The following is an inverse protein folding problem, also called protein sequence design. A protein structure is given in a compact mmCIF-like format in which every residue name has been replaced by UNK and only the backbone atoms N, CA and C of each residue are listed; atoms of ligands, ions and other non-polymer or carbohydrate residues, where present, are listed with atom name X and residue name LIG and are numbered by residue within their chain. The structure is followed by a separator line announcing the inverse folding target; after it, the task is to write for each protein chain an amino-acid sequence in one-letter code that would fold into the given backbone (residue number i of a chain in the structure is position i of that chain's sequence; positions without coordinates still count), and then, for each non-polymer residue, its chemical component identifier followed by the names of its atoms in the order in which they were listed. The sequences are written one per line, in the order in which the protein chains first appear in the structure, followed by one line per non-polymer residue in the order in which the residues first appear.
data_IF_704748347361
#
_entry.id   IF_704748347361
#
_cell.length_a   1.000
_cell.length_b   1.000
_cell.length_c   1.000
_cell.angle_alpha   90.00
_cell.angle_beta   90.00
_cell.angle_gamma   90.00
#
_symmetry.space_group_name_H-M   'P 1'
#
loop_
_entity.id
_entity.type
_entity.pdbx_description
1 polymer ?
#
# COMPACT_ATOMS: atom_id res chain seq x y z
N UNK A 1 81.64 23.68 1.16
CA UNK A 1 80.74 23.12 -0.33
C UNK A 1 79.86 22.17 0.15
N UNK A 2 78.69 22.31 0.00
CA UNK A 2 77.34 21.04 0.31
C UNK A 2 77.35 20.20 -0.97
N UNK A 3 76.89 18.58 -0.42
CA UNK A 3 76.01 17.88 -0.87
C UNK A 3 75.74 16.73 -0.42
N UNK A 4 75.22 16.33 0.31
CA UNK A 4 73.83 16.10 -0.11
C UNK A 4 73.82 14.81 -0.35
N UNK A 5 73.37 13.67 0.90
CA UNK A 5 73.01 11.90 0.38
C UNK A 5 71.91 12.01 0.42
N UNK A 6 71.43 11.67 -0.75
CA UNK A 6 69.92 11.14 -1.09
C UNK A 6 70.02 10.23 -0.45
N UNK A 7 68.50 10.03 1.02
CA UNK A 7 67.64 8.99 1.37
C UNK A 7 66.32 8.46 0.56
N UNK A 8 66.39 7.50 0.06
CA UNK A 8 65.30 7.18 -0.56
C UNK A 8 64.33 6.63 -0.15
N UNK A 9 63.35 7.67 0.21
CA UNK A 9 62.38 6.86 1.62
C UNK A 9 61.34 6.21 0.31
N UNK A 10 61.20 4.51 0.51
CA UNK A 10 60.46 3.95 -0.44
C UNK A 10 58.83 3.92 0.72
N UNK A 11 57.96 4.95 0.28
CA UNK A 11 56.42 5.33 0.79
C UNK A 11 55.91 3.82 0.13
N UNK A 12 55.86 2.91 0.77
CA UNK A 12 54.33 2.20 0.03
C UNK A 12 52.89 2.37 0.52
N UNK A 13 52.47 3.11 -0.19
CA UNK A 13 51.03 3.29 -0.55
C UNK A 13 49.82 2.13 -1.12
N UNK A 14 49.78 1.60 0.12
CA UNK A 14 48.61 0.72 0.11
C UNK A 14 47.42 0.87 -0.22
N UNK A 15 46.88 0.93 -1.25
CA UNK A 15 45.78 1.21 -1.82
C UNK A 15 44.63 0.43 -1.19
N UNK A 16 43.74 0.49 -0.06
CA UNK A 16 43.19 0.18 -0.52
C UNK A 16 41.78 0.12 -0.42
N UNK A 17 41.39 -0.53 -1.35
CA UNK A 17 40.22 -1.03 -1.94
C UNK A 17 39.62 -1.15 -0.81
N UNK A 18 38.56 -0.14 -0.22
CA UNK A 18 37.45 -0.59 0.47
C UNK A 18 36.51 -1.17 -0.09
N UNK A 19 36.60 -2.52 -0.43
CA UNK A 19 35.10 -3.18 -0.59
C UNK A 19 33.89 -3.38 -0.11
N UNK A 20 33.19 -2.46 0.21
CA UNK A 20 31.51 -2.80 1.15
C UNK A 20 31.73 -3.73 1.24
N UNK A 21 31.94 -4.46 2.73
CA UNK A 21 31.86 -5.73 3.01
C UNK A 21 30.46 -5.66 3.36
N UNK A 22 29.51 -6.48 2.35
CA UNK A 22 28.15 -6.76 2.71
C UNK A 22 28.63 -7.90 3.72
N UNK A 23 27.60 -7.27 4.89
CA UNK A 23 28.13 -8.46 5.97
C UNK A 23 26.94 -8.88 6.05
N UNK A 24 27.15 -10.60 5.94
CA UNK A 24 26.44 -11.40 6.05
C UNK A 24 25.34 -11.32 7.30
N UNK A 25 24.50 -10.78 7.00
CA UNK A 25 23.53 -10.72 8.50
C UNK A 25 22.87 -12.52 9.01
N UNK A 26 23.68 -12.76 8.87
CA UNK A 26 23.50 -14.29 9.19
C UNK A 26 23.08 -14.17 10.57
N UNK A 27 21.76 -15.04 11.15
CA UNK A 27 20.86 -15.09 12.50
C UNK A 27 20.23 -13.29 12.52
N UNK A 28 19.88 -12.33 12.23
CA UNK A 28 18.50 -11.54 12.23
C UNK A 28 17.41 -12.06 12.52
N UNK A 29 16.98 -12.03 12.78
CA UNK A 29 15.02 -12.48 12.95
C UNK A 29 14.35 -11.37 12.97
N UNK A 30 13.43 -11.55 11.79
CA UNK A 30 12.59 -10.53 11.56
C UNK A 30 10.91 -10.88 11.97
N UNK A 31 10.47 -10.04 12.73
CA UNK A 31 8.91 -10.60 12.73
C UNK A 31 7.90 -9.74 11.91
N UNK A 32 6.81 -10.32 11.17
CA UNK A 32 5.85 -9.78 11.00
C UNK A 32 4.61 -9.93 11.57
N UNK A 33 4.10 -8.75 11.66
CA UNK A 33 2.45 -8.78 12.35
C UNK A 33 1.57 -8.25 11.23
N UNK A 34 0.80 -9.38 10.78
CA UNK A 34 0.28 -9.20 9.48
C UNK A 34 -1.70 -9.01 10.20
N UNK A 35 -2.21 -8.09 9.90
CA UNK A 35 -3.74 -7.82 10.33
C UNK A 35 -4.59 -9.19 9.85
N UNK A 36 -4.76 -9.14 8.77
CA UNK A 36 -5.39 -10.54 7.85
C UNK A 36 -4.28 -10.85 6.76
N UNK A 37 -5.36 -11.68 5.46
CA UNK A 37 -4.69 -12.21 4.39
C UNK A 37 -5.80 -12.10 3.55
N UNK A 38 -6.98 -11.51 3.70
CA UNK A 38 -8.33 -10.97 2.94
C UNK A 38 -7.71 -10.54 1.61
N UNK A 39 -7.35 -9.37 1.62
CA UNK A 39 -6.73 -8.53 -0.02
C UNK A 39 -5.53 -9.29 -0.76
N UNK A 40 -5.68 -9.76 -1.68
CA UNK A 40 -4.58 -10.35 -2.58
C UNK A 40 -3.34 -9.96 -2.17
N UNK A 41 -2.94 -8.74 -2.38
CA UNK A 41 -1.87 -8.14 -2.03
C UNK A 41 -1.04 -8.92 -1.05
N UNK A 42 -1.53 -8.82 0.15
CA UNK A 42 -0.58 -9.54 1.30
C UNK A 42 0.10 -10.41 1.32
N UNK A 43 -0.25 -11.55 0.10
CA UNK A 43 0.43 -12.99 0.12
C UNK A 43 1.66 -12.51 -1.23
N UNK A 44 1.24 -11.27 -1.89
CA UNK A 44 2.20 -11.06 -2.97
C UNK A 44 3.44 -10.16 -2.14
N UNK A 45 2.75 -9.16 -1.44
CA UNK A 45 3.83 -8.48 0.32
C UNK A 45 4.78 -9.32 0.88
N UNK A 46 4.17 -10.60 1.63
CA UNK A 46 4.77 -11.79 2.40
C UNK A 46 6.09 -11.86 1.70
N UNK A 47 5.67 -12.36 0.26
CA UNK A 47 6.42 -13.11 -0.65
C UNK A 47 7.42 -12.56 -0.67
N UNK A 48 7.46 -11.42 -1.13
CA UNK A 48 8.61 -10.25 -1.81
C UNK A 48 9.51 -10.12 -0.38
N UNK A 49 8.95 -10.18 1.22
CA UNK A 49 9.45 -9.68 2.30
C UNK A 49 10.35 -11.10 2.32
N UNK A 50 10.11 -12.39 2.13
CA UNK A 50 10.64 -13.65 2.66
C UNK A 50 11.44 -14.07 1.64
N UNK A 51 11.34 -13.58 0.35
CA UNK A 51 12.76 -13.60 -0.43
C UNK A 51 14.08 -12.96 -0.66
N UNK A 52 13.48 -11.34 0.03
CA UNK A 52 14.54 -10.66 0.71
C UNK A 52 15.42 -11.09 2.13
N UNK A 53 14.66 -11.24 3.03
CA UNK A 53 15.58 -12.10 4.05
C UNK A 53 15.64 -13.76 3.81
N UNK A 54 15.56 -14.27 3.26
CA UNK A 54 16.03 -15.77 3.08
C UNK A 54 17.53 -15.25 1.96
N UNK A 55 17.64 -14.65 1.19
CA UNK A 55 19.01 -13.81 0.50
C UNK A 55 19.54 -13.33 0.98
N UNK A 56 19.45 -12.80 2.26
CA UNK A 56 19.85 -12.33 3.74
C UNK A 56 20.83 -13.14 4.49
N UNK A 57 19.88 -14.35 4.42
CA UNK A 57 20.47 -15.30 5.60
C UNK A 57 19.87 -15.16 7.01
N UNK A 58 18.22 -14.01 6.92
CA UNK A 58 17.79 -13.84 8.25
C UNK A 58 16.51 -14.82 8.06
N UNK A 59 15.99 -14.83 9.53
CA UNK A 59 14.61 -15.52 9.76
C UNK A 59 13.70 -14.90 9.64
N UNK A 60 12.54 -15.65 8.76
CA UNK A 60 11.24 -15.04 8.92
C UNK A 60 10.62 -15.76 10.29
N UNK A 61 9.99 -14.39 10.89
CA UNK A 61 8.43 -15.28 11.98
C UNK A 61 7.32 -14.15 11.33
N UNK A 62 6.28 -15.05 11.67
CA UNK A 62 5.26 -14.05 11.49
C UNK A 62 3.72 -14.41 12.31
N UNK A 63 3.09 -13.61 13.06
CA UNK A 63 1.45 -13.70 13.12
C UNK A 63 0.77 -12.93 12.48
N UNK A 64 -0.58 -13.78 12.14
CA UNK A 64 -1.71 -12.91 11.69
C UNK A 64 -2.67 -13.01 12.66
N UNK A 65 -3.13 -11.52 12.65
CA UNK A 65 -4.17 -11.12 14.15
C UNK A 65 -5.63 -11.63 13.29
N UNK A 66 -6.21 -11.92 12.01
CA UNK A 66 -6.97 -12.24 11.71
C UNK A 66 -8.56 -11.33 12.04
N UNK A 67 -8.13 -10.31 11.18
CA UNK A 67 -8.93 -8.73 11.64
C UNK A 67 -9.22 -8.67 13.30
N UNK A 68 -8.69 -8.96 14.11
CA UNK A 68 -8.34 -8.76 15.62
C UNK A 68 -7.26 -7.86 16.13
N UNK A 69 -7.34 -6.61 16.64
CA UNK A 69 -6.56 -5.64 16.91
C UNK A 69 -6.50 -6.27 18.11
N UNK A 70 -7.20 -6.68 19.09
CA UNK A 70 -6.88 -7.46 20.48
C UNK A 70 -5.77 -8.88 20.62
N UNK A 71 -6.11 -9.49 19.73
CA UNK A 71 -5.01 -10.41 18.79
C UNK A 71 -3.85 -10.19 18.48
N UNK A 72 -3.81 -8.49 17.70
CA UNK A 72 -2.57 -7.87 17.26
C UNK A 72 -1.72 -7.55 18.40
N UNK A 73 -2.03 -7.10 19.32
CA UNK A 73 -1.12 -6.89 20.19
C UNK A 73 -0.62 -8.45 21.20
N UNK A 74 -1.20 -8.95 21.15
CA UNK A 74 -0.87 -10.47 21.55
C UNK A 74 0.48 -10.74 20.53
N UNK A 75 -0.05 -10.98 19.52
CA UNK A 75 0.57 -11.42 18.00
C UNK A 75 1.97 -10.86 18.66
N UNK A 76 2.57 -9.65 18.41
CA UNK A 76 2.98 -8.26 18.73
C UNK A 76 4.89 -8.53 19.75
N UNK A 77 3.94 -8.87 21.27
CA UNK A 77 4.59 -9.51 22.05
C UNK A 77 4.82 -10.65 22.14
N UNK A 78 4.16 -11.76 21.32
CA UNK A 78 4.46 -12.85 20.84
C UNK A 78 5.96 -12.90 20.28
N UNK A 79 6.14 -11.80 18.99
CA UNK A 79 7.50 -11.56 18.01
C UNK A 79 8.27 -11.24 19.06
N UNK A 80 8.22 -10.02 19.86
CA UNK A 80 9.02 -9.76 20.35
C UNK A 80 10.12 -10.90 21.44
N UNK A 81 9.03 -11.85 22.43
CA UNK A 81 9.22 -13.16 22.84
C UNK A 81 10.28 -13.96 22.36
N UNK A 82 9.87 -14.33 20.91
CA UNK A 82 10.77 -15.11 19.80
C UNK A 82 11.81 -14.89 19.61
N UNK A 83 12.17 -12.93 20.40
CA UNK A 83 13.68 -13.07 19.74
C UNK A 83 13.55 -12.26 18.44
N UNK A 84 12.53 -11.44 18.01
CA UNK A 84 12.86 -10.36 16.75
C UNK A 84 13.53 -8.83 16.59
N UNK A 85 14.72 -9.03 16.13
CA UNK A 85 15.49 -8.08 15.69
C UNK A 85 14.87 -7.01 14.96
N UNK A 86 13.53 -7.04 14.43
CA UNK A 86 13.01 -5.90 14.01
C UNK A 86 11.69 -6.55 13.40
N UNK A 87 10.70 -5.80 13.47
CA UNK A 87 9.17 -5.84 13.70
C UNK A 87 8.91 -5.04 12.55
N UNK A 88 8.08 -5.59 11.49
CA UNK A 88 7.17 -4.80 10.25
C UNK A 88 5.73 -5.24 11.24
N UNK A 89 5.15 -4.10 11.04
CA UNK A 89 3.40 -4.24 11.23
C UNK A 89 2.34 -3.28 10.55
N UNK A 90 1.79 -4.71 10.01
CA UNK A 90 0.30 -3.99 9.01
C UNK A 90 -0.56 -4.06 10.20
N UNK A 91 -1.22 -2.59 10.72
CA UNK A 91 -1.75 -2.29 11.48
C UNK A 91 -3.67 -2.99 11.30
N UNK A 92 -4.35 -3.73 11.63
CA UNK A 92 -5.49 -3.81 12.08
C UNK A 92 -6.29 -2.22 12.36
N UNK A 93 -5.63 -2.17 13.42
CA UNK A 93 -6.49 -0.89 13.75
C UNK A 93 -5.51 0.33 14.34
N UNK A 94 -5.11 1.39 13.72
CA UNK A 94 -3.46 2.25 13.91
C UNK A 94 -3.39 2.54 15.47
N UNK A 95 -4.32 3.01 16.22
CA UNK A 95 -4.57 3.17 17.40
C UNK A 95 -4.17 1.83 18.48
N UNK A 96 -5.09 0.89 18.13
CA UNK A 96 -5.22 -0.23 19.25
C UNK A 96 -3.77 -0.51 18.99
N UNK A 97 -3.10 -1.05 18.30
CA UNK A 97 -2.01 -1.30 18.35
C UNK A 97 -0.84 -0.81 19.12
N UNK A 98 -0.75 0.78 19.11
CA UNK A 98 -0.05 1.58 19.44
C UNK A 98 1.02 1.30 21.05
N UNK A 99 -0.29 0.55 21.68
CA UNK A 99 0.88 0.04 23.02
C UNK A 99 1.80 -0.81 22.81
N UNK A 100 1.85 -2.20 22.02
CA UNK A 100 2.90 -2.76 21.38
C UNK A 100 3.44 -2.68 20.45
N UNK A 101 3.69 -1.26 19.95
CA UNK A 101 4.24 -0.85 18.97
C UNK A 101 5.75 -0.03 19.76
N UNK A 102 4.76 0.75 20.86
CA UNK A 102 5.72 1.40 22.02
C UNK A 102 6.53 0.41 23.03
N UNK A 103 5.71 -0.52 23.11
CA UNK A 103 6.69 -2.19 24.09
C UNK A 103 8.30 -2.56 22.99
N UNK A 104 7.39 -2.62 21.73
CA UNK A 104 8.78 -3.36 20.78
C UNK A 104 9.94 -1.86 20.72
N UNK A 105 9.91 -0.56 20.85
CA UNK A 105 10.64 0.50 20.63
C UNK A 105 11.31 0.40 22.15
N UNK A 106 10.71 0.17 22.70
CA UNK A 106 11.12 0.33 24.35
C UNK A 106 12.22 -0.73 24.84
N UNK A 107 11.75 -1.74 23.97
CA UNK A 107 12.84 -2.92 24.76
C UNK A 107 14.10 -3.18 23.33
N UNK A 108 14.24 -1.81 22.32
CA UNK A 108 15.05 -1.39 21.39
C UNK A 108 14.97 -1.99 19.99
N UNK A 109 13.55 -3.07 19.92
CA UNK A 109 13.57 -3.52 18.56
C UNK A 109 12.58 -2.71 17.55
N UNK A 110 13.62 -2.26 16.71
CA UNK A 110 13.15 -1.23 15.55
C UNK A 110 11.68 -1.97 14.91
N UNK A 111 10.98 -0.95 14.67
CA UNK A 111 9.72 -0.95 14.19
C UNK A 111 9.38 -0.23 12.71
N UNK A 112 9.01 -0.99 12.13
CA UNK A 112 8.76 -0.46 10.61
C UNK A 112 6.89 -0.54 10.44
N UNK A 113 6.27 0.17 10.49
CA UNK A 113 5.03 0.43 10.54
C UNK A 113 4.99 0.28 8.54
N UNK A 114 4.13 -0.54 8.43
CA UNK A 114 4.00 -1.26 6.69
C UNK A 114 2.39 -0.79 6.29
N UNK A 115 2.58 0.14 5.11
CA UNK A 115 1.49 -0.05 4.45
C UNK A 115 0.44 1.43 5.50
N UNK A 116 -0.19 0.92 6.59
CA UNK A 116 -0.72 1.36 7.27
C UNK A 116 -0.14 2.14 8.50
N UNK A 117 -0.55 3.69 8.52
CA UNK A 117 0.45 4.87 9.68
C UNK A 117 0.23 4.00 10.62
N UNK A 118 1.15 4.14 11.66
CA UNK A 118 1.22 4.01 12.79
C UNK A 118 2.00 5.16 13.63
N UNK A 119 1.33 5.97 14.10
CA UNK A 119 2.16 7.30 14.60
C UNK A 119 2.55 6.77 15.81
N UNK A 120 3.73 6.85 15.92
CA UNK A 120 5.13 7.03 16.88
C UNK A 120 6.42 7.08 15.94
N UNK A 121 7.29 8.43 17.03
CA UNK A 121 8.56 8.88 16.49
C UNK A 121 9.57 7.88 16.30
N UNK A 122 9.69 6.72 16.94
CA UNK A 122 10.79 6.00 17.00
C UNK A 122 10.38 5.11 16.43
N UNK A 123 9.48 4.71 15.45
CA UNK A 123 9.01 3.61 14.17
C UNK A 123 9.02 3.99 13.07
N UNK A 124 9.27 3.29 11.89
CA UNK A 124 9.66 4.09 10.30
C UNK A 124 8.33 3.88 10.13
N UNK A 125 8.02 4.26 8.97
CA UNK A 125 6.79 4.65 8.12
C UNK A 125 7.25 4.34 6.12
N UNK A 126 6.53 3.23 6.07
CA UNK A 126 6.65 3.01 4.62
C UNK A 126 5.56 2.28 4.03
N UNK A 127 5.07 3.41 3.68
CA UNK A 127 3.99 3.25 2.26
C UNK A 127 4.10 3.37 0.97
N UNK A 128 3.11 3.50 0.18
CA UNK A 128 2.33 4.15 -0.94
C UNK A 128 2.02 5.71 -0.37
N UNK A 129 2.34 6.86 -1.81
CA UNK A 129 1.50 8.19 -1.21
C UNK A 129 -0.11 8.05 -1.78
N UNK A 130 -0.45 8.03 -0.45
CA UNK A 130 -1.77 7.50 -0.48
C UNK A 130 -2.79 8.66 -0.85
N UNK A 131 -2.44 9.49 -0.61
CA UNK A 131 -3.30 10.84 -1.02
C UNK A 131 -3.18 11.23 -2.45
N UNK A 132 -2.27 10.48 -3.61
CA UNK A 132 -1.98 10.58 -4.68
C UNK A 132 -2.78 9.32 -5.22
N UNK A 133 -2.84 8.25 -4.55
CA UNK A 133 -3.75 7.07 -4.81
C UNK A 133 -5.13 7.64 -4.52
N UNK A 134 -5.44 8.55 -3.69
CA UNK A 134 -6.60 9.38 -3.75
C UNK A 134 -7.18 9.77 -5.07
N UNK A 135 -6.10 10.63 -5.60
CA UNK A 135 -6.57 12.02 -6.54
C UNK A 135 -6.23 11.01 -7.48
N UNK A 136 -5.48 10.14 -8.24
CA UNK A 136 -5.71 9.52 -9.19
C UNK A 136 -6.91 8.36 -9.61
N UNK A 137 -7.48 7.46 -8.10
CA UNK A 137 -8.59 7.47 -8.34
C UNK A 137 -9.98 8.22 -8.29
N UNK A 138 -10.09 9.16 -7.98
CA UNK A 138 -10.91 10.50 -8.38
C UNK A 138 -10.92 10.95 -9.80
N UNK A 139 -9.70 11.03 -10.05
CA UNK A 139 -9.49 11.72 -11.89
C UNK A 139 -9.79 10.78 -12.50
N UNK A 140 -9.41 9.23 -12.41
CA UNK A 140 -10.02 8.52 -13.20
C UNK A 140 -11.37 8.36 -13.46
N UNK A 141 -12.02 8.47 -12.61
CA UNK A 141 -13.67 8.76 -12.50
C UNK A 141 -14.07 10.33 -13.07
N UNK A 142 -13.60 11.15 -12.66
CA UNK A 142 -13.81 12.08 -13.01
C UNK A 142 -13.79 12.48 -14.66
N UNK A 143 -12.59 12.07 -15.63
CA UNK A 143 -12.28 11.89 -16.75
C UNK A 143 -13.52 11.29 -17.60
N UNK A 144 -13.96 10.79 -16.85
CA UNK A 144 -14.95 9.67 -17.65
C UNK A 144 -16.71 10.23 -17.41
N UNK A 145 -16.81 10.71 -16.26
CA UNK A 145 -17.87 11.29 -15.52
C UNK A 145 -17.76 12.22 -15.14
N UNK A 146 -17.49 13.79 -15.59
CA UNK A 146 -17.27 14.89 -14.82
C UNK A 146 -18.49 15.86 -13.80
N UNK A 147 -19.40 15.18 -14.08
CA UNK A 147 -20.68 16.00 -13.24
C UNK A 147 -21.76 14.60 -12.94
N UNK A 148 -22.98 14.66 -11.94
CA UNK A 148 -23.55 13.80 -11.66
C UNK A 148 -23.76 13.73 -9.85
N UNK A 149 -24.25 12.58 -9.72
CA UNK A 149 -24.09 12.08 -8.39
C UNK A 149 -23.55 11.09 -7.90
N UNK A 150 -22.50 11.40 -7.21
CA UNK A 150 -21.35 10.33 -6.92
C UNK A 150 -21.68 10.16 -5.46
N UNK A 151 -21.12 8.63 -5.53
CA UNK A 151 -20.96 7.66 -4.43
C UNK A 151 -19.55 7.42 -3.68
N UNK A 152 -19.79 7.31 -2.59
CA UNK A 152 -17.99 7.17 -1.95
C UNK A 152 -17.75 6.00 -1.10
N UNK A 153 -16.79 4.67 -1.44
CA UNK A 153 -16.99 3.68 -0.93
C UNK A 153 -15.91 3.38 -0.28
N UNK A 154 -15.78 4.26 1.15
CA UNK A 154 -14.61 4.17 2.10
C UNK A 154 -14.27 3.04 2.21
N UNK A 155 -12.48 2.72 2.98
CA UNK A 155 -11.90 1.81 3.72
C UNK A 155 -12.72 1.49 4.80
N UNK A 156 -11.83 0.68 5.31
CA UNK A 156 -12.01 0.81 7.18
C UNK A 156 -11.67 2.25 8.13
N UNK A 157 -12.67 2.49 8.82
CA UNK A 157 -12.20 3.58 9.63
C UNK A 157 -11.14 3.45 10.34
N UNK A 158 -10.66 2.45 11.25
CA UNK A 158 -9.61 2.06 11.69
C UNK A 158 -8.43 2.26 11.15
N UNK A 159 -8.18 2.33 9.93
CA UNK A 159 -7.22 2.27 9.20
C UNK A 159 -7.26 3.92 8.27
N UNK A 160 -6.08 4.43 8.73
CA UNK A 160 -5.80 5.99 8.48
C UNK A 160 -5.80 5.97 6.70
N UNK A 161 -5.39 4.98 6.51
CA UNK A 161 -5.21 5.15 4.82
C UNK A 161 -6.30 5.34 4.25
N UNK A 162 -7.67 5.19 4.68
CA UNK A 162 -9.42 5.30 4.25
C UNK A 162 -9.70 6.64 4.38
N UNK A 163 -8.91 7.51 5.15
CA UNK A 163 -9.07 8.78 5.29
C UNK A 163 -8.02 9.53 4.48
N UNK A 164 -6.77 9.27 4.23
CA UNK A 164 -6.01 9.88 3.14
C UNK A 164 -6.08 9.72 1.65
N UNK A 165 -6.97 8.27 1.45
CA UNK A 165 -7.70 8.26 -0.04
C UNK A 165 -8.62 9.44 -0.38
N UNK A 166 -9.55 9.39 1.10
CA UNK A 166 -10.76 10.16 0.82
C UNK A 166 -9.83 12.05 0.57
N UNK A 167 -9.33 12.08 1.72
CA UNK A 167 -8.92 13.93 1.11
C UNK A 167 -8.09 13.68 -0.24
N UNK A 168 -7.38 12.96 -0.81
CA UNK A 168 -6.88 12.96 -2.19
C UNK A 168 -7.83 12.64 -2.65
N UNK A 169 -9.06 12.16 -2.59
CA UNK A 169 -10.06 12.14 -3.82
C UNK A 169 -11.01 13.77 -3.64
N UNK A 170 -11.27 14.17 -2.50
CA UNK A 170 -11.60 15.79 -1.87
C UNK A 170 -10.72 16.66 -2.96
N UNK A 171 -9.77 16.32 -2.58
CA UNK A 171 -8.54 17.58 -3.69
C UNK A 171 -9.01 17.21 -4.88
N UNK A 172 -9.50 16.67 -5.61
CA UNK A 172 -9.91 16.63 -7.27
C UNK A 172 -11.31 17.06 -7.55
N UNK A 173 -11.62 16.24 -6.51
CA UNK A 173 -13.84 16.69 -6.87
C UNK A 173 -14.14 17.81 -6.05
N UNK A 174 -13.71 18.45 -5.25
CA UNK A 174 -13.98 19.74 -4.25
C UNK A 174 -14.91 20.56 -5.44
N UNK A 175 -13.92 21.09 -6.50
CA UNK A 175 -14.33 22.11 -7.08
C UNK A 175 -15.65 21.72 -7.89
N UNK A 176 -15.79 20.47 -8.20
CA UNK A 176 -17.26 19.60 -8.71
C UNK A 176 -18.15 20.12 -7.51
N UNK A 177 -18.02 20.07 -6.63
CA UNK A 177 -18.87 19.65 -5.42
C UNK A 177 -19.01 21.09 -5.08
N UNK A 178 -18.66 22.25 -5.05
CA UNK A 178 -18.83 23.11 -4.43
C UNK A 178 -19.82 24.26 -5.55
N UNK A 179 -19.13 23.90 -6.89
CA UNK A 179 -19.91 24.22 -8.01
C UNK A 179 -21.76 23.68 -8.32
N UNK A 180 -21.62 22.42 -7.18
CA UNK A 180 -22.79 21.47 -7.66
C UNK A 180 -22.79 20.85 -8.99
N UNK A 181 -21.53 21.01 -9.79
CA UNK A 181 -21.59 20.02 -10.36
C UNK A 181 -21.61 18.62 -10.42
N UNK A 182 -21.20 18.38 -9.54
CA UNK A 182 -20.97 16.76 -8.63
C UNK A 182 -21.51 17.31 -7.05
N UNK A 183 -22.85 15.98 -7.01
CA UNK A 183 -23.25 15.45 -5.66
C UNK A 183 -23.19 14.73 -5.14
N UNK A 184 -22.81 14.83 -3.90
CA UNK A 184 -22.67 13.47 -3.03
C UNK A 184 -23.59 12.91 -2.81
N UNK A 185 -24.20 11.82 -2.83
CA UNK A 185 -25.45 11.56 -2.63
C UNK A 185 -25.54 10.31 -1.79
N UNK A 186 -23.99 10.06 -1.52
CA UNK A 186 -24.11 8.76 -0.19
C UNK A 186 -22.68 8.57 0.25
N UNK A 187 -21.60 7.79 1.23
CA UNK A 187 -20.64 8.12 1.44
C UNK A 187 -20.79 6.94 2.72
N UNK A 188 -20.28 5.59 2.85
CA UNK A 188 -19.65 5.00 4.04
C UNK A 188 -18.90 4.42 4.02
N UNK A 189 -18.11 4.09 4.97
CA UNK A 189 -16.89 2.99 5.57
C UNK A 189 -17.24 1.95 5.25
N UNK A 190 -16.36 1.16 4.82
CA UNK A 190 -16.21 -0.40 4.71
C UNK A 190 -15.72 -1.29 5.97
N UNK A 191 -16.29 -1.52 6.51
CA UNK A 191 -15.57 -2.59 7.76
C UNK A 191 -14.34 -3.48 7.27
N UNK A 192 -13.69 -3.78 7.82
CA UNK A 192 -12.45 -4.07 7.02
C UNK A 192 -11.81 -4.89 5.68
N UNK A 193 -12.54 -3.55 5.05
CA UNK A 193 -12.15 -3.82 3.82
C UNK A 193 -12.75 -4.48 2.87
N UNK A 194 -14.29 -5.00 3.89
CA UNK A 194 -15.01 -6.18 3.44
C UNK A 194 -15.45 -6.23 1.95
N UNK A 195 -15.93 -6.74 0.69
CA UNK A 195 -16.25 -6.51 0.02
C UNK A 195 -18.37 -6.98 -0.03
N UNK A 196 -18.52 -7.77 1.12
CA UNK A 196 -19.97 -8.07 1.14
C UNK A 196 -19.83 -7.06 1.45
N UNK A 197 -19.78 -5.82 2.72
CA UNK A 197 -19.90 -4.46 3.29
C UNK A 197 -20.29 -3.60 2.11
N UNK A 198 -19.01 -3.58 1.17
CA UNK A 198 -19.09 -2.66 0.41
C UNK A 198 -20.51 -2.90 -0.70
N UNK A 199 -20.33 -4.01 -0.82
CA UNK A 199 -21.86 -4.63 -1.89
C UNK A 199 -23.44 -3.97 -0.95
N UNK A 200 -23.57 -3.77 0.54
CA UNK A 200 -24.15 -3.96 1.17
C UNK A 200 -24.71 -2.10 0.79
N UNK A 201 -23.22 -1.66 1.34
CA UNK A 201 -23.10 -0.46 1.23
C UNK A 201 -24.12 0.40 -0.17
N UNK A 202 -23.63 0.12 -1.26
CA UNK A 202 -23.61 0.31 -2.48
C UNK A 202 -25.09 -0.02 -2.68
N UNK A 203 -25.77 -1.07 -2.09
CA UNK A 203 -27.15 -1.38 -2.54
C UNK A 203 -28.08 -0.55 -1.58
N UNK A 204 -27.92 0.11 -0.77
CA UNK A 204 -28.38 0.82 0.28
C UNK A 204 -28.64 2.63 -0.68
N UNK A 205 -27.10 2.40 -1.07
CA UNK A 205 -27.01 4.25 -1.86
C UNK A 205 -28.26 4.23 -3.01
N UNK A 206 -27.91 2.42 -3.67
CA UNK A 206 -29.02 2.41 -5.30
C UNK A 206 -30.47 3.25 -4.11
N UNK A 207 -31.23 2.07 -4.08
CA UNK A 207 -32.12 2.29 -2.98
C UNK A 207 -32.30 3.59 -2.76
N UNK A 208 -31.38 4.30 -1.74
CA UNK A 208 -31.70 5.45 -1.55
C UNK A 208 -32.19 6.72 -2.52
N UNK A 209 -31.47 6.85 -3.70
CA UNK A 209 -31.18 7.57 -4.89
C UNK A 209 -31.96 7.09 -6.17
N UNK A 210 -32.80 5.71 -5.65
CA UNK A 210 -33.54 5.69 -7.24
C UNK A 210 -32.81 5.62 -8.18
N UNK A 211 -31.87 4.31 -7.67
CA UNK A 211 -30.91 4.15 -8.96
C UNK A 211 -29.81 5.40 -9.58
N UNK A 212 -30.35 6.45 -9.18
CA UNK A 212 -29.46 7.71 -9.97
C UNK A 212 -28.09 7.90 -9.17
N UNK A 213 -27.25 7.34 -9.73
CA UNK A 213 -26.17 6.96 -9.09
C UNK A 213 -25.31 7.22 -10.24
N UNK A 214 -24.15 8.00 -11.03
CA UNK A 214 -23.31 8.51 -11.47
C UNK A 214 -21.86 7.94 -12.10
N UNK A 215 -21.71 7.77 -10.66
CA UNK A 215 -19.88 7.34 -10.27
C UNK A 215 -20.12 7.14 -9.02
N UNK A 216 -19.13 5.92 -8.80
CA UNK A 216 -18.64 5.37 -7.77
C UNK A 216 -17.02 5.77 -7.37
N UNK A 217 -17.27 6.60 -6.20
CA UNK A 217 -15.53 6.00 -6.39
C UNK A 217 -15.02 5.50 -4.50
N UNK A 218 -14.72 4.16 -4.95
CA UNK A 218 -14.28 3.38 -4.16
C UNK A 218 -12.79 2.76 -4.47
N UNK A 219 -12.10 2.60 -2.72
CA UNK A 219 -10.87 3.43 -1.99
C UNK A 219 -10.07 2.21 -2.27
N UNK A 220 -10.47 0.92 -2.97
CA UNK A 220 -9.69 -0.20 -2.87
C UNK A 220 -10.76 -1.31 -3.91
N UNK A 221 -10.04 -2.50 -4.76
CA UNK A 221 -10.30 -3.58 -5.71
C UNK A 221 -11.43 -4.17 -5.27
N UNK A 222 -11.18 -5.01 -3.90
CA UNK A 222 -12.46 -5.39 -2.92
C UNK A 222 -13.32 -5.35 -3.13
N UNK A 223 -13.42 -3.54 -2.61
CA UNK A 223 -14.95 -2.79 -2.33
C UNK A 223 -15.31 -2.27 -3.79
N UNK A 224 -14.67 -2.04 -4.80
CA UNK A 224 -14.99 -1.84 -5.75
C UNK A 224 -15.76 -3.12 -6.57
N UNK A 225 -15.11 -4.04 -6.44
CA UNK A 225 -16.30 -5.26 -6.33
C UNK A 225 -17.49 -5.80 -6.15
N UNK A 226 -17.48 -5.59 -4.72
CA UNK A 226 -18.76 -5.55 -3.98
C UNK A 226 -19.72 -4.38 -4.61
N UNK A 227 -19.10 -3.28 -4.93
CA UNK A 227 -19.99 -2.08 -5.34
C UNK A 227 -20.02 -2.53 -7.10
N UNK A 228 -19.69 -3.25 -7.51
CA UNK A 228 -19.88 -3.88 -9.19
C UNK A 228 -20.62 -4.31 -8.99
N UNK A 229 -20.57 -5.99 -7.85
CA UNK A 229 -21.64 -6.16 -7.67
C UNK A 229 -22.96 -5.76 -7.86
N UNK A 230 -23.50 -5.23 -6.46
CA UNK A 230 -24.59 -3.91 -6.70
C UNK A 230 -25.10 -3.50 -7.64
N UNK A 231 -23.77 -2.48 -8.62
CA UNK A 231 -24.04 -1.88 -9.60
C UNK A 231 -25.23 -2.96 -10.65
N UNK A 232 -24.72 -4.46 -11.01
CA UNK A 232 -24.61 -5.63 -11.69
C UNK A 232 -26.06 -5.61 -11.75
N UNK A 233 -26.49 -6.37 -10.05
CA UNK A 233 -27.98 -6.51 -9.88
C UNK A 233 -28.91 -5.24 -10.37
N UNK A 234 -28.60 -4.24 -10.35
CA UNK A 234 -29.26 -3.26 -11.43
C UNK A 234 -29.22 -2.76 -12.72
N UNK A 235 -28.83 -3.72 -13.48
CA UNK A 235 -27.94 -3.50 -14.91
C UNK A 235 -27.11 -2.48 -15.62
N UNK A 236 -26.43 -1.57 -13.92
CA UNK A 236 -25.90 -0.90 -14.33
C UNK A 236 -24.15 -0.43 -14.03
N UNK A 237 -23.70 -2.50 -14.28
CA UNK A 237 -22.00 -2.20 -14.32
C UNK A 237 -21.52 -1.96 -15.70
N UNK A 238 -20.67 -1.40 -16.17
CA UNK A 238 -19.89 -0.56 -17.02
C UNK A 238 -21.00 0.55 -17.80
N UNK A 239 -22.03 1.05 -17.04
CA UNK A 239 -22.44 1.81 -17.49
C UNK A 239 -21.99 3.40 -16.41
N UNK A 240 -21.76 2.93 -15.11
CA UNK A 240 -21.58 3.66 -14.21
C UNK A 240 -19.88 3.23 -13.42
N UNK A 241 -19.21 4.93 -13.86
CA UNK A 241 -18.10 4.42 -13.47
C UNK A 241 -17.43 4.32 -12.27
N UNK A 242 -16.34 3.27 -11.99
CA UNK A 242 -16.14 2.85 -10.30
C UNK A 242 -14.20 2.86 -10.82
N UNK A 243 -14.14 3.36 -9.73
CA UNK A 243 -12.25 3.46 -8.83
C UNK A 243 -12.25 2.41 -8.28
N UNK A 244 -10.94 1.86 -8.09
CA UNK A 244 -10.30 0.96 -7.03
C UNK A 244 -9.17 1.10 -6.74
N UNK A 245 -8.08 0.01 -6.24
CA UNK A 245 -7.02 0.25 -6.08
C UNK A 245 -6.02 -1.17 -5.97
N UNK A 246 -4.86 -1.46 -5.82
CA UNK A 246 -4.03 -2.53 -5.12
C UNK A 246 -3.72 -3.33 -6.62
N UNK A 247 -4.75 -2.68 -7.62
CA UNK A 247 -4.18 -3.81 -9.43
C UNK A 247 -4.78 -5.14 -8.85
N UNK A 248 -5.44 -5.59 -8.02
CA UNK A 248 -6.03 -7.13 -8.25
C UNK A 248 -6.65 -7.86 -9.45
N UNK A 249 -6.08 -9.09 -9.64
CA UNK A 249 -6.01 -9.82 -10.99
C UNK A 249 -7.25 -9.37 -11.13
N UNK A 250 -8.61 -9.98 -10.75
CA UNK A 250 -10.11 -9.69 -11.07
C UNK A 250 -10.24 -8.43 -11.25
N UNK A 251 -9.73 -7.28 -10.78
CA UNK A 251 -10.08 -5.51 -11.06
C UNK A 251 -9.16 -5.58 -12.23
N UNK A 252 -7.93 -6.10 -12.47
CA UNK A 252 -7.29 -6.36 -14.30
C UNK A 252 -8.45 -6.32 -15.29
N UNK A 253 -9.08 -7.43 -14.90
CA UNK A 253 -9.90 -8.22 -15.65
C UNK A 253 -11.27 -7.04 -16.06
N UNK A 254 -11.83 -6.97 -14.76
CA UNK A 254 -12.79 -5.77 -14.85
C UNK A 254 -12.46 -4.61 -15.74
N UNK A 255 -11.43 -3.88 -15.48
CA UNK A 255 -11.20 -2.61 -15.99
C UNK A 255 -11.29 -3.36 -17.77
N UNK A 256 -10.04 -4.32 -17.95
CA UNK A 256 -10.12 -5.05 -19.60
C UNK A 256 -11.90 -5.11 -20.10
N UNK A 257 -12.45 -5.33 -19.40
CA UNK A 257 -13.90 -5.41 -19.20
C UNK A 257 -15.05 -4.27 -19.64
N UNK A 258 -14.46 -3.08 -19.31
CA UNK A 258 -14.85 -2.60 -19.14
C UNK A 258 -16.09 -1.71 -18.07
N UNK A 259 -16.17 -2.89 -16.85
CA UNK A 259 -16.41 -2.74 -15.83
C UNK A 259 -15.66 -1.84 -14.80
N UNK A 260 -14.98 -1.62 -14.67
CA UNK A 260 -14.26 -0.92 -13.38
C UNK A 260 -13.20 0.23 -14.48
N UNK A 261 -13.31 1.52 -14.15
CA UNK A 261 -12.60 2.48 -14.43
C UNK A 261 -11.32 2.75 -14.55
N UNK A 262 -10.67 2.46 -13.10
CA UNK A 262 -9.72 2.83 -13.26
C UNK A 262 -9.29 1.46 -11.46
N UNK A 263 -8.06 1.10 -11.69
CA UNK A 263 -7.15 0.78 -10.08
C UNK A 263 -5.90 1.46 -9.86
N UNK A 264 -5.71 2.08 -9.13
CA UNK A 264 -4.20 2.52 -8.85
C UNK A 264 -3.20 1.11 -8.57
N UNK A 265 -2.74 0.81 -9.23
CA UNK A 265 -1.25 -0.38 -8.97
C UNK A 265 -0.79 0.27 -7.71
N UNK A 266 -0.14 -0.21 -6.99
CA UNK A 266 0.42 -0.56 -6.09
C UNK A 266 1.81 -1.84 -6.19
N UNK A 267 2.57 -1.80 -6.61
CA UNK A 267 3.48 -3.04 -6.67
C UNK A 267 3.93 -3.55 -5.25
N UNK A 268 3.07 -4.15 -5.03
CA UNK A 268 3.49 -5.15 -3.66
C UNK A 268 4.39 -5.47 -3.40
N UNK A 269 5.23 -5.84 -4.66
CA UNK A 269 6.43 -6.71 -4.42
C UNK A 269 7.58 -5.29 -4.28
N UNK A 270 7.58 -4.53 -4.77
CA UNK A 270 8.16 -3.20 -4.22
C UNK A 270 8.20 -3.15 -2.95
N UNK A 271 6.98 -3.00 -2.42
CA UNK A 271 6.83 -2.68 -0.74
C UNK A 271 7.37 -3.35 0.40
N UNK A 272 7.28 -5.05 -0.48
CA UNK A 272 7.67 -5.98 0.81
C UNK A 272 9.09 -5.78 1.10
N UNK A 273 9.65 -5.58 -0.32
CA UNK A 273 11.03 -5.80 -0.85
C UNK A 273 11.80 -4.98 -0.15
N UNK A 274 11.00 -3.06 -0.25
CA UNK A 274 11.60 -2.14 0.46
C UNK A 274 11.66 -2.42 2.24
N UNK A 275 10.39 -3.16 2.67
CA UNK A 275 10.21 -3.29 3.97
C UNK A 275 10.98 -4.03 4.57
N UNK A 276 11.52 -5.31 4.13
CA UNK A 276 12.65 -6.47 4.28
C UNK A 276 14.04 -5.52 4.53
N UNK A 277 14.48 -4.74 3.87
CA UNK A 277 15.17 -3.98 3.47
C UNK A 277 15.95 -3.05 4.63
N UNK A 278 14.78 -2.02 5.05
CA UNK A 278 14.66 -1.44 5.87
C UNK A 278 14.63 -1.93 7.19
N UNK A 279 13.57 -2.92 7.56
CA UNK A 279 13.95 -3.81 8.61
C UNK A 279 14.91 -4.26 8.97
N UNK A 280 16.01 -5.28 8.00
CA UNK A 280 17.51 -5.73 8.27
C UNK A 280 18.09 -4.44 8.19
N UNK A 281 18.51 -2.72 7.81
CA UNK A 281 19.21 -2.04 8.24
C UNK A 281 18.68 -1.09 9.51
N UNK A 282 17.75 -1.62 9.66
CA UNK A 282 17.65 -0.95 11.32
C UNK A 282 17.82 -2.18 12.38
N UNK A 283 17.32 -3.55 12.18
CA UNK A 283 18.35 -4.36 12.89
C UNK A 283 19.43 -4.48 13.10
N UNK A 284 20.00 -3.83 11.87
CA UNK A 284 21.61 -3.54 11.60
C UNK A 284 22.34 -2.61 12.77
N UNK A 285 21.47 -1.50 12.86
CA UNK A 285 21.67 -0.77 14.04
C UNK A 285 21.79 0.70 13.12
N UNK A 286 21.32 0.72 11.85
CA UNK A 286 21.13 1.66 10.85
C UNK A 286 19.97 3.19 11.61
N UNK A 287 20.71 3.80 11.78
CA UNK A 287 19.42 4.85 12.30
C UNK A 287 18.38 5.53 11.37
N UNK A 288 17.01 5.65 12.23
CA UNK A 288 15.35 6.00 11.38
C UNK A 288 15.92 6.98 9.95
N UNK A 289 16.47 8.00 10.19
CA UNK A 289 16.94 9.17 9.60
C UNK A 289 18.05 9.03 8.39
N UNK A 290 18.82 7.63 8.78
CA UNK A 290 19.67 7.54 7.81
C UNK A 290 18.92 6.40 6.63
N UNK A 291 18.23 5.79 6.67
CA UNK A 291 17.42 4.76 5.64
C UNK A 291 17.34 5.56 4.58
N UNK A 292 17.77 5.21 3.21
CA UNK A 292 18.40 5.73 2.14
C UNK A 292 16.87 5.63 1.38
N UNK A 293 16.31 7.12 0.99
CA UNK A 293 15.66 7.81 0.27
C UNK A 293 14.26 8.08 1.68
N UNK A 294 14.73 8.45 2.85
CA UNK A 294 13.94 8.76 3.51
C UNK A 294 13.41 10.38 3.70
N UNK A 295 12.08 10.05 4.19
CA UNK A 295 11.39 11.87 3.85
C UNK A 295 10.82 11.95 5.54
N UNK A 296 11.11 13.42 6.36
CA UNK A 296 9.97 13.60 7.00
C UNK A 296 8.95 13.45 6.62
N UNK A 297 7.86 13.16 7.94
CA UNK A 297 6.35 13.21 7.92
C UNK A 297 5.77 13.52 8.79
N UNK A 298 4.61 14.43 9.20
CA UNK A 298 4.25 14.46 10.38
C UNK A 298 2.55 14.96 9.63
N UNK A 299 2.22 14.12 8.11
CA UNK A 299 0.74 14.09 8.10
C UNK A 299 -0.55 13.24 8.81
N UNK A 300 0.06 12.83 9.62
CA UNK A 300 -0.64 11.50 10.25
C UNK A 300 -2.03 12.62 11.34
N UNK A 301 -2.82 11.99 11.86
CA UNK A 301 -4.21 12.28 12.56
C UNK A 301 -3.20 13.12 13.98
N UNK A 302 -2.74 12.45 14.46
CA UNK A 302 -1.92 12.99 15.49
C UNK A 302 -0.91 14.26 15.42
N UNK A 303 -0.26 14.35 13.86
CA UNK A 303 0.43 15.30 13.60
C UNK A 303 1.98 14.52 14.52
N UNK A 304 2.13 12.90 14.54
CA UNK A 304 3.52 13.11 14.94
C UNK A 304 4.34 13.17 13.99
N UNK A 305 5.64 13.47 14.59
CA UNK A 305 6.51 13.61 13.67
C UNK A 305 7.71 11.99 13.12
N UNK A 306 7.56 11.88 12.16
CA UNK A 306 8.34 10.28 11.66
C UNK A 306 8.89 10.34 10.53
N UNK A 307 9.91 9.28 10.32
CA UNK A 307 10.61 8.99 9.45
C UNK A 307 9.54 8.26 8.75
N UNK A 308 9.53 8.60 7.22
CA UNK A 308 8.91 7.78 6.32
C UNK A 308 9.49 7.92 4.92
N UNK A 309 9.59 6.86 4.23
CA UNK A 309 9.57 6.42 2.67
C UNK A 309 7.76 6.06 1.80
N UNK A 310 7.54 6.81 1.22
CA UNK A 310 6.67 6.52 0.13
C UNK A 310 7.12 5.87 -2.14
N UNK A 311 6.45 5.31 -1.55
CA UNK A 311 6.16 4.53 -3.31
C UNK A 311 5.21 5.54 -4.42
N UNK A 312 5.46 6.01 -5.22
CA UNK A 312 5.13 6.26 -6.21
C UNK A 312 3.89 4.76 -6.48
N UNK A 313 2.35 5.42 -6.63
CA UNK A 313 1.37 4.46 -7.12
C UNK A 313 1.42 5.00 -8.75
N UNK A 314 0.81 3.66 -9.62
CA UNK A 314 0.53 4.04 -11.03
C UNK A 314 -0.95 3.89 -11.10
N UNK A 315 -2.05 5.13 -11.28
CA UNK A 315 -3.23 4.49 -12.19
C UNK A 315 -3.08 3.42 -13.79
N UNK A 316 -4.06 2.36 -13.51
CA UNK A 316 -4.26 1.83 -14.38
C UNK A 316 -5.60 1.47 -14.99
N UNK A 317 -5.58 1.62 -16.39
CA UNK A 317 -7.09 1.80 -17.01
C UNK A 317 -6.79 1.05 -18.16
N UNK A 318 -7.67 0.80 -19.27
CA UNK A 318 -8.30 0.11 -19.92
C UNK A 318 -6.80 0.30 -21.42
N UNK A 319 -6.26 1.77 -21.38
CA UNK A 319 -5.58 2.27 -22.18
C UNK A 319 -4.13 1.73 -22.13
N UNK A 320 -4.16 1.47 -20.56
CA UNK A 320 -2.53 1.23 -20.20
C UNK A 320 -2.23 -0.30 -19.96
N UNK A 321 -3.09 -1.05 -19.69
CA UNK A 321 -3.27 -2.52 -19.07
C UNK A 321 -2.11 -3.13 -19.44
N UNK A 322 -1.32 -2.92 -20.16
CA UNK A 322 0.09 -3.99 -20.71
C UNK A 322 1.02 -3.46 -19.76
N UNK A 323 1.05 -1.99 -19.02
CA UNK A 323 1.86 -1.89 -18.04
C UNK A 323 1.91 -3.13 -17.07
N UNK A 324 1.02 -3.48 -16.84
CA UNK A 324 1.13 -4.56 -15.28
C UNK A 324 1.40 -5.69 -15.70
N UNK A 325 1.05 -6.10 -17.47
CA UNK A 325 1.64 -7.10 -17.41
C UNK A 325 2.85 -7.73 -18.12
N UNK A 326 3.66 -6.61 -18.67
CA UNK A 326 5.19 -6.17 -19.11
C UNK A 326 6.01 -5.99 -18.15
N UNK A 327 5.30 -5.79 -16.80
CA UNK A 327 6.08 -5.96 -15.45
C UNK A 327 5.58 -7.13 -14.68
N UNK A 328 5.16 -8.97 -15.28
CA UNK A 328 4.87 -9.61 -14.89
C UNK A 328 3.87 -9.78 -13.00
N UNK A 329 2.99 -8.82 -12.98
CA UNK A 329 2.02 -8.49 -11.74
C UNK A 329 1.11 -9.48 -11.97
N UNK A 330 0.55 -9.40 -13.32
CA UNK A 330 -0.43 -10.66 -14.21
C UNK A 330 -0.15 -10.96 -15.57
N UNK A 331 -0.84 -12.57 -15.86
CA UNK A 331 -0.50 -12.90 -17.01
C UNK A 331 -1.68 -12.48 -17.91
N UNK A 332 -1.53 -11.93 -19.26
CA UNK A 332 -2.01 -11.31 -20.10
C UNK A 332 -3.53 -12.39 -20.51
N UNK A 333 -3.08 -13.88 -20.24
CA UNK A 333 -4.86 -14.53 -20.27
C UNK A 333 -5.58 -14.36 -18.90
N UNK A 334 -5.24 -14.06 -17.75
CA UNK A 334 -6.26 -13.78 -16.79
C UNK A 334 -6.83 -12.10 -16.92
N UNK A 335 -5.65 -11.02 -17.55
CA UNK A 335 -6.02 -9.57 -17.89
C UNK A 335 -7.56 -10.06 -19.14
N UNK A 336 -7.11 -10.59 -19.58
CA UNK A 336 -8.01 -10.68 -21.19
C UNK A 336 -9.25 -11.61 -21.33
N UNK A 337 -9.24 -12.54 -20.39
CA UNK A 337 -10.63 -13.18 -20.06
C UNK A 337 -11.68 -12.88 -19.95
N UNK A 338 -12.80 -13.07 -21.37
CA UNK A 338 -14.08 -12.66 -21.57
C UNK A 338 -13.98 -11.15 -22.42
N UNK A 339 -12.83 -11.04 -22.53
CA UNK A 339 -12.64 -9.52 -23.91
C UNK A 339 -13.07 -10.08 -24.85
N UNK A 340 -13.91 -9.20 -25.33
CA UNK A 340 -13.77 -9.16 -27.08
C UNK A 340 -12.50 -9.01 -27.68
N UNK A 341 -12.29 -9.91 -28.36
CA UNK A 341 -10.83 -9.22 -29.97
C UNK A 341 -11.58 -8.41 -30.42
N UNK A 342 -10.32 -7.17 -30.51
CA UNK A 342 -10.35 -5.95 -30.90
C UNK A 342 -10.59 -4.84 -30.54
N UNK A 343 -11.40 -5.20 -28.72
CA UNK A 343 -11.72 -3.97 -28.23
C UNK A 343 -10.84 -3.51 -26.96
N UNK A 344 -9.90 -4.51 -26.31
CA UNK A 344 -8.66 -3.93 -25.96
C UNK A 344 -7.61 -3.75 -26.65
N UNK A 345 -6.48 -3.17 -26.66
CA UNK A 345 -4.78 -3.10 -27.39
C UNK A 345 -4.19 -4.55 -26.49
N UNK A 346 -4.11 -4.10 -25.01
CA UNK A 346 -3.53 -5.19 -24.31
C UNK A 346 -3.65 -6.63 -24.77
N UNK A 347 -4.88 -6.75 -24.84
CA UNK A 347 -5.48 -8.15 -25.28
C UNK A 347 -5.41 -8.84 -26.69
N UNK A 348 -4.87 -7.98 -27.72
CA UNK A 348 -4.59 -8.41 -29.03
C UNK A 348 -3.84 -8.86 -29.45
#
# INVERSE_FOLDING_TARGET
MNKFLAVLLCTTVITGSAGVAAYAQDGITVGVSWNNFQEERWKTDEAAIKAVLDAAGATYISADAQSSASKQLTDIESLISQGADAIIVLAQDSEAVGPAVAAAVAEGIPVVGYDRLIENPDAFYLTFDNKEVGRLQAAGVAAVQPEGNYVFIKGNSADPNADFLFEGQMEVLQAGIDSGAIKNVGEAYTDNWNPEVAQANMEQFLTANNNEVDAVVASNDGTAGGAIAALAAQGLAGSVPVSGQDGDHAALNRIALGTQTVSVWKDARELGKKAAEVALELAGGKALDAVTGVVPFSGGPKGVAMNAFFIAPVAITQDNLNVVIDAGWVTKDVVCQGVAAGSVAACD
#
